data_IF_108880914499
#
_entry.id   IF_108880914499
#
_cell.length_a   1.000
_cell.length_b   1.000
_cell.length_c   1.000
_cell.angle_alpha   90.00
_cell.angle_beta   90.00
_cell.angle_gamma   90.00
#
_symmetry.space_group_name_H-M   'P 1'
#
loop_
_entity.id
_entity.type
_entity.pdbx_description
1 polymer ?
#
# COMPACT_ATOMS: atom_id res chain seq x y z
N UNK A 1 -50.75 -2.36 30.05
CA UNK A 1 -49.18 -3.19 30.03
C UNK A 1 -49.81 -3.44 28.32
N UNK A 2 -49.80 -4.27 28.19
CA UNK A 2 -50.30 -4.70 26.77
C UNK A 2 -50.17 -4.16 25.47
N UNK A 3 -51.03 -2.82 25.68
CA UNK A 3 -50.27 -1.35 24.63
C UNK A 3 -49.19 -1.42 24.43
N UNK A 4 -48.60 -1.17 25.66
CA UNK A 4 -46.93 -0.64 25.98
C UNK A 4 -46.21 -1.33 25.29
N UNK A 5 -46.36 -2.66 25.14
CA UNK A 5 -45.47 -3.94 24.94
C UNK A 5 -45.56 -3.81 22.96
N UNK A 6 -46.77 -3.62 22.91
CA UNK A 6 -47.40 -3.61 21.19
C UNK A 6 -46.52 -2.49 20.66
N UNK A 7 -46.41 -1.30 21.42
CA UNK A 7 -45.57 -0.04 20.73
C UNK A 7 -44.43 -0.58 20.56
N UNK A 8 -43.68 -1.33 21.82
CA UNK A 8 -42.00 -1.45 22.00
C UNK A 8 -41.89 -2.51 20.66
N UNK A 9 -42.57 -3.43 20.67
CA UNK A 9 -42.46 -4.44 19.29
C UNK A 9 -42.40 -3.45 17.89
N UNK A 10 -43.60 -2.45 17.70
CA UNK A 10 -43.64 -1.62 16.69
C UNK A 10 -42.20 -0.92 16.44
N UNK A 11 -41.80 -0.02 17.36
CA UNK A 11 -40.56 0.17 17.52
C UNK A 11 -39.44 -0.23 16.83
N UNK A 12 -39.31 -1.81 17.53
CA UNK A 12 -37.89 -2.30 17.39
C UNK A 12 -38.28 -2.88 15.74
N UNK A 13 -39.36 -3.03 15.06
CA UNK A 13 -39.84 -3.39 13.63
C UNK A 13 -39.28 -2.57 13.02
N UNK A 14 -39.57 -0.81 13.15
CA UNK A 14 -39.17 0.06 12.34
C UNK A 14 -37.61 0.25 12.04
N UNK A 15 -36.89 -0.14 13.44
CA UNK A 15 -35.58 0.24 13.58
C UNK A 15 -34.60 -0.99 13.08
N UNK A 16 -35.36 -2.20 12.59
CA UNK A 16 -34.58 -3.34 12.46
C UNK A 16 -35.08 -3.37 10.83
N UNK A 17 -35.71 -2.86 10.21
CA UNK A 17 -35.21 -2.40 8.80
C UNK A 17 -35.01 -1.23 8.11
N UNK A 18 -33.98 -0.52 8.64
CA UNK A 18 -32.95 0.12 8.15
C UNK A 18 -32.00 -1.13 7.72
N UNK A 19 -32.08 -1.14 6.34
CA UNK A 19 -30.79 -1.98 5.57
C UNK A 19 -29.75 -1.15 5.27
N UNK A 20 -28.89 -1.21 6.29
CA UNK A 20 -27.77 -0.31 6.34
C UNK A 20 -27.35 -0.58 4.51
N UNK A 21 -27.91 0.96 3.77
CA UNK A 21 -27.52 1.53 2.40
C UNK A 21 -26.10 0.62 2.36
N UNK A 22 -25.48 -0.90 1.75
CA UNK A 22 -24.21 -1.07 1.23
C UNK A 22 -23.76 0.07 0.24
N UNK A 23 -23.35 0.87 0.38
CA UNK A 23 -22.64 1.90 -0.66
C UNK A 23 -22.84 0.84 -1.95
N UNK A 24 -22.58 1.79 -3.28
CA UNK A 24 -22.86 1.25 -4.39
C UNK A 24 -21.42 0.82 -4.70
N UNK A 25 -21.19 -0.45 -4.70
CA UNK A 25 -19.57 -0.21 -5.10
C UNK A 25 -19.60 0.03 -6.74
N UNK A 26 -18.22 0.75 -6.99
CA UNK A 26 -18.58 1.02 -8.11
C UNK A 26 -17.49 0.52 -9.12
N UNK A 27 -18.04 0.45 -10.02
CA UNK A 27 -16.89 -0.22 -11.08
C UNK A 27 -15.85 0.17 -12.22
N UNK A 28 -14.67 -0.23 -11.94
CA UNK A 28 -13.79 0.42 -12.56
C UNK A 28 -13.05 -0.54 -13.98
N UNK A 29 -13.85 0.09 -14.99
CA UNK A 29 -13.34 -0.70 -16.51
C UNK A 29 -11.99 -0.33 -16.87
N UNK A 30 -10.93 -1.31 -16.65
CA UNK A 30 -10.29 -0.92 -17.23
C UNK A 30 -9.92 -1.92 -18.68
N UNK A 31 -9.47 -0.59 -19.75
CA UNK A 31 -9.82 -0.97 -20.92
C UNK A 31 -8.35 -1.65 -21.55
N UNK A 32 -8.59 -2.80 -22.80
CA UNK A 32 -7.67 -3.45 -22.92
C UNK A 32 -6.20 -2.45 -23.84
N UNK A 33 -4.95 -2.29 -23.32
CA UNK A 33 -4.10 -1.59 -23.96
C UNK A 33 -2.82 -2.70 -24.43
N UNK A 34 -2.40 -2.63 -25.80
CA UNK A 34 -1.57 -3.34 -25.89
C UNK A 34 -0.18 -2.67 -24.92
N UNK A 35 0.88 -3.98 -24.68
CA UNK A 35 1.88 -3.53 -24.46
C UNK A 35 3.13 -2.66 -24.42
N UNK A 36 2.83 -1.90 -25.06
CA UNK A 36 4.02 -0.66 -25.81
C UNK A 36 2.93 0.62 -25.87
N UNK A 37 2.19 0.52 -25.14
CA UNK A 37 1.09 2.09 -24.53
C UNK A 37 1.85 2.34 -23.40
N UNK A 38 2.42 3.56 -24.12
CA UNK A 38 3.11 4.97 -23.40
C UNK A 38 1.77 5.81 -22.31
N UNK A 39 1.82 5.86 -21.25
CA UNK A 39 1.31 6.68 -20.44
C UNK A 39 2.26 8.28 -20.66
N UNK A 40 1.55 9.59 -20.84
CA UNK A 40 2.14 10.45 -20.99
C UNK A 40 1.90 10.99 -19.63
N UNK A 41 2.70 11.25 -18.95
CA UNK A 41 2.78 12.00 -17.21
C UNK A 41 2.27 13.52 -17.18
N UNK A 42 3.17 13.89 -18.37
CA UNK A 42 3.39 15.83 -18.41
C UNK A 42 1.24 16.13 -19.02
N UNK A 43 1.04 14.84 -19.67
CA UNK A 43 -0.95 15.09 -20.14
C UNK A 43 -1.50 15.01 -18.39
N UNK A 44 -1.22 13.99 -17.50
CA UNK A 44 -1.71 13.67 -16.28
C UNK A 44 -1.57 14.75 -14.96
N UNK A 45 -0.28 14.92 -15.18
CA UNK A 45 0.26 15.74 -14.20
C UNK A 45 0.15 17.21 -14.32
N UNK A 46 -0.40 18.17 -13.21
CA UNK A 46 -0.53 19.06 -12.89
C UNK A 46 0.95 20.12 -12.26
N UNK A 47 1.03 19.41 -11.58
CA UNK A 47 2.57 20.14 -10.57
C UNK A 47 3.18 18.81 -10.14
N UNK A 48 4.67 19.13 -10.37
CA UNK A 48 5.48 18.19 -9.70
C UNK A 48 6.99 18.92 -9.16
N UNK A 49 6.89 18.38 -8.22
CA UNK A 49 8.18 18.56 -7.18
C UNK A 49 9.45 18.00 -6.79
N UNK A 50 10.29 18.12 -6.80
CA UNK A 50 11.64 17.33 -6.32
C UNK A 50 12.76 18.00 -5.66
N UNK A 51 12.91 17.04 -4.80
CA UNK A 51 13.54 17.31 -3.36
C UNK A 51 14.87 15.86 -3.56
N UNK A 52 15.68 16.31 -3.90
CA UNK A 52 17.11 15.78 -3.69
C UNK A 52 17.43 15.44 -2.63
N UNK A 53 17.62 13.82 -2.01
CA UNK A 53 17.92 13.95 -0.63
C UNK A 53 19.35 14.24 -0.23
N UNK A 54 20.12 14.82 0.70
CA UNK A 54 21.62 14.74 0.70
C UNK A 54 22.01 13.48 0.47
N UNK A 55 22.90 13.78 0.28
CA UNK A 55 24.12 12.93 -0.05
C UNK A 55 25.57 13.07 1.10
N UNK A 56 25.85 12.03 1.77
CA UNK A 56 26.95 12.16 2.38
C UNK A 56 27.44 10.57 2.83
N UNK A 57 28.43 10.19 3.28
CA UNK A 57 29.09 8.88 4.09
C UNK A 57 28.25 8.60 5.01
N UNK A 58 27.37 9.45 5.81
CA UNK A 58 26.78 8.95 6.88
C UNK A 58 25.28 8.32 6.59
N UNK A 59 24.95 8.76 5.76
CA UNK A 59 23.15 9.09 5.22
C UNK A 59 23.32 8.30 3.07
N UNK A 60 24.36 7.61 2.92
CA UNK A 60 24.37 7.15 1.55
C UNK A 60 22.92 6.16 1.80
N UNK A 61 22.31 5.65 0.37
CA UNK A 61 20.89 4.84 0.12
C UNK A 61 21.54 3.73 -0.91
N UNK A 62 22.05 3.00 -1.02
CA UNK A 62 21.64 1.58 -1.57
C UNK A 62 20.43 1.56 -2.76
N UNK A 63 20.11 2.31 -3.68
CA UNK A 63 18.57 2.77 -3.98
C UNK A 63 17.99 1.15 -4.81
N UNK A 64 19.28 0.56 -4.78
CA UNK A 64 18.14 -1.22 -5.23
C UNK A 64 17.92 -2.04 -4.39
N UNK A 65 18.13 -1.29 -2.73
CA UNK A 65 17.50 -1.75 -1.23
C UNK A 65 16.63 -1.09 -0.68
N UNK A 66 16.17 0.33 -1.64
CA UNK A 66 15.39 0.75 -1.02
C UNK A 66 13.87 0.16 -1.37
N UNK A 67 12.92 -0.02 0.22
CA UNK A 67 11.72 -0.93 -0.13
C UNK A 67 10.37 0.36 0.01
N UNK A 68 10.65 1.46 1.17
CA UNK A 68 9.38 2.20 1.53
C UNK A 68 10.01 3.31 1.92
N UNK A 69 8.49 4.58 1.58
CA UNK A 69 9.24 5.88 1.99
C UNK A 69 7.64 5.93 2.30
N UNK A 70 7.65 6.43 3.44
CA UNK A 70 6.02 7.83 3.77
C UNK A 70 6.53 8.96 4.45
N UNK A 71 5.98 10.06 3.98
CA UNK A 71 6.12 11.59 4.43
C UNK A 71 5.22 11.56 5.84
N UNK A 72 5.21 12.14 6.86
CA UNK A 72 4.56 12.09 7.78
C UNK A 72 5.36 13.65 8.68
N UNK A 73 4.42 14.88 9.00
CA UNK A 73 4.69 15.99 10.01
C UNK A 73 6.22 16.39 9.50
N UNK A 74 6.22 17.01 8.18
CA UNK A 74 7.14 17.37 7.38
C UNK A 74 8.74 16.39 7.54
N UNK A 75 8.74 15.30 7.69
CA UNK A 75 9.60 15.03 7.38
C UNK A 75 9.41 13.30 6.60
N UNK A 76 10.17 13.12 5.99
CA UNK A 76 10.78 11.38 4.91
C UNK A 76 11.51 10.62 5.81
N UNK A 77 10.79 9.66 5.96
CA UNK A 77 11.15 7.99 6.69
C UNK A 77 11.33 7.33 5.59
N UNK A 78 12.41 6.55 5.14
CA UNK A 78 13.11 5.77 3.89
C UNK A 78 13.67 4.82 4.72
N UNK A 79 13.06 3.66 4.51
CA UNK A 79 13.32 2.42 4.81
C UNK A 79 14.39 1.52 3.66
N UNK A 80 15.25 1.28 4.18
CA UNK A 80 16.41 0.44 3.13
C UNK A 80 16.89 -0.73 3.86
N UNK A 81 16.53 -1.86 3.07
CA UNK A 81 16.23 -3.36 3.63
C UNK A 81 17.83 -3.56 3.95
N UNK A 82 18.91 -3.11 3.83
CA UNK A 82 19.62 -3.38 4.44
C UNK A 82 20.57 -2.33 5.54
N UNK A 83 20.15 -1.16 5.07
CA UNK A 83 20.43 -0.08 5.99
C UNK A 83 19.81 0.81 7.12
N UNK A 84 18.70 0.40 7.03
CA UNK A 84 17.38 0.65 8.26
C UNK A 84 16.65 1.93 7.65
N UNK A 85 16.36 2.63 8.89
CA UNK A 85 15.32 3.62 8.55
C UNK A 85 16.20 5.38 8.50
N UNK A 86 16.44 5.41 7.36
CA UNK A 86 16.58 7.30 7.39
C UNK A 86 15.40 7.96 7.28
N UNK A 87 16.22 9.27 8.06
CA UNK A 87 14.50 10.41 8.36
C UNK A 87 15.61 11.48 7.43
N UNK A 88 14.98 12.07 6.67
CA UNK A 88 15.09 13.92 5.85
C UNK A 88 13.58 14.23 6.52
N UNK A 89 14.30 15.41 6.67
CA UNK A 89 13.67 17.14 6.75
C UNK A 89 12.71 17.00 5.37
N UNK A 90 11.85 17.91 5.43
CA UNK A 90 10.80 18.16 3.92
C UNK A 90 11.38 18.54 3.32
N UNK A 91 13.20 19.40 2.89
CA UNK A 91 13.78 19.85 2.14
C UNK A 91 14.92 18.99 1.53
N UNK A 92 14.37 17.34 2.31
CA UNK A 92 15.69 16.68 1.70
C UNK A 92 16.81 16.73 2.67
N UNK A 93 16.86 17.45 3.97
CA UNK A 93 18.13 17.29 4.49
C UNK A 93 17.88 16.03 5.40
N UNK A 94 19.21 15.44 6.00
CA UNK A 94 19.30 14.14 6.68
C UNK A 94 19.22 14.78 8.07
N UNK A 95 18.83 13.77 8.87
CA UNK A 95 18.40 14.27 10.36
C UNK A 95 18.99 13.10 11.40
N UNK A 96 18.67 11.70 10.68
CA UNK A 96 18.95 10.69 11.49
C UNK A 96 18.81 8.89 10.69
N UNK A 97 19.44 8.02 11.40
CA UNK A 97 19.45 6.72 10.78
C UNK A 97 19.26 5.53 11.85
N UNK A 98 18.06 5.03 11.83
CA UNK A 98 17.56 3.44 12.56
C UNK A 98 18.36 2.52 12.06
N UNK A 99 19.63 2.14 12.26
CA UNK A 99 20.36 0.91 11.65
C UNK A 99 19.50 -0.15 11.97
N UNK A 100 19.23 -1.18 10.92
CA UNK A 100 19.28 -2.89 11.31
C UNK A 100 19.94 -3.33 12.34
N UNK A 101 19.64 -4.25 13.20
CA UNK A 101 20.57 -4.38 14.18
C UNK A 101 19.63 -5.66 15.03
N UNK A 102 20.31 -5.74 16.31
CA UNK A 102 19.79 -6.28 17.72
C UNK A 102 20.22 -5.67 19.12
N UNK A 103 21.24 -4.17 18.89
CA UNK A 103 21.71 -3.69 19.74
C UNK A 103 20.11 -2.64 20.03
N UNK A 104 19.98 -2.27 21.38
CA UNK A 104 19.01 -1.43 22.03
C UNK A 104 18.86 -0.47 20.96
N UNK A 105 17.60 0.38 20.88
CA UNK A 105 17.46 1.48 19.76
C UNK A 105 17.16 0.84 18.05
N UNK A 106 18.00 -0.65 17.71
CA UNK A 106 18.40 -0.67 16.61
C UNK A 106 17.15 -1.55 16.14
N UNK A 107 16.76 -1.48 14.34
CA UNK A 107 15.38 -2.05 13.73
C UNK A 107 16.07 -3.68 13.71
N UNK A 108 15.01 -4.51 14.50
CA UNK A 108 15.01 -5.74 14.05
C UNK A 108 13.27 -6.23 14.02
N UNK A 109 13.77 -6.24 12.75
CA UNK A 109 13.04 -6.05 11.49
C UNK A 109 12.50 -7.28 11.13
N UNK A 110 11.66 -7.85 11.08
CA UNK A 110 11.17 -9.29 9.64
C UNK A 110 11.59 -8.84 8.07
N UNK A 111 11.47 -9.61 7.00
CA UNK A 111 12.16 -9.48 5.81
C UNK A 111 10.65 -9.01 4.91
N UNK A 112 9.69 -8.33 5.60
CA UNK A 112 8.92 -8.33 4.85
C UNK A 112 9.03 -6.75 3.65
N UNK A 113 8.35 -7.12 2.57
CA UNK A 113 8.84 -5.60 1.60
C UNK A 113 8.46 -4.68 2.18
N UNK A 114 7.11 -4.46 2.99
CA UNK A 114 6.36 -3.01 3.64
C UNK A 114 7.14 -2.64 5.53
N UNK A 115 7.92 -2.90 5.39
CA UNK A 115 8.68 -3.16 6.71
C UNK A 115 8.65 -2.26 7.77
N UNK A 116 7.56 -0.96 7.82
CA UNK A 116 7.04 -0.16 8.87
C UNK A 116 5.74 0.73 8.33
N UNK A 117 5.38 1.27 9.63
CA UNK A 117 3.89 2.05 9.34
C UNK A 117 4.07 3.59 10.17
N UNK A 118 3.33 4.30 10.03
CA UNK A 118 3.27 5.31 10.79
C UNK A 118 2.23 5.06 11.60
N UNK A 119 1.94 5.22 12.92
CA UNK A 119 0.69 5.38 14.14
C UNK A 119 0.50 6.98 13.59
N UNK A 120 -0.59 7.32 13.02
CA UNK A 120 -1.00 9.13 13.06
C UNK A 120 -1.18 9.22 13.84
N UNK A 121 -2.48 8.51 14.75
CA UNK A 121 -2.88 8.62 15.91
C UNK A 121 -2.28 9.23 16.79
N UNK A 122 -1.31 8.44 17.29
CA UNK A 122 -0.42 8.29 18.56
C UNK A 122 1.14 9.18 17.79
N UNK A 123 1.09 9.22 17.20
CA UNK A 123 2.69 10.34 16.41
C UNK A 123 3.96 9.25 16.65
N UNK A 124 3.81 8.04 16.11
CA UNK A 124 5.13 7.02 16.32
C UNK A 124 5.19 6.04 14.83
N UNK A 125 6.17 6.17 15.29
CA UNK A 125 6.77 4.84 13.93
C UNK A 125 7.23 3.45 14.62
N UNK A 126 5.97 2.75 13.44
CA UNK A 126 5.77 1.15 14.29
C UNK A 126 6.36 -0.12 13.28
N UNK A 127 7.54 -0.58 13.72
CA UNK A 127 8.27 -1.44 13.40
C UNK A 127 7.93 -3.27 13.35
N UNK A 128 6.86 -3.74 12.39
CA UNK A 128 6.60 -5.18 12.64
C UNK A 128 7.92 -6.13 12.70
N UNK A 129 7.81 -6.58 13.88
CA UNK A 129 9.20 -7.60 13.97
C UNK A 129 8.76 -9.14 14.35
N UNK A 130 9.62 -9.79 14.43
CA UNK A 130 9.35 -11.26 14.46
C UNK A 130 8.34 -11.61 15.92
N UNK A 131 6.95 -11.92 15.86
CA UNK A 131 6.51 -12.01 16.81
C UNK A 131 6.17 -10.95 18.23
N UNK A 132 6.36 -10.06 17.12
CA UNK A 132 6.64 -8.45 18.21
C UNK A 132 6.66 -7.01 17.50
N UNK A 133 5.85 -6.15 17.46
CA UNK A 133 6.05 -4.81 16.96
C UNK A 133 7.20 -3.99 18.25
N UNK A 134 7.82 -3.02 17.87
CA UNK A 134 8.92 -2.05 17.60
C UNK A 134 8.03 -0.50 17.55
N UNK A 135 8.14 0.32 18.41
CA UNK A 135 7.66 1.90 18.49
C UNK A 135 8.69 2.74 18.79
N UNK A 136 8.42 3.64 17.95
CA UNK A 136 9.41 4.70 18.03
C UNK A 136 8.98 5.96 17.90
N UNK A 137 9.08 7.04 18.38
CA UNK A 137 8.88 8.55 18.10
C UNK A 137 9.27 8.86 16.71
N UNK A 138 8.61 9.89 16.46
CA UNK A 138 8.88 10.77 14.66
C UNK A 138 10.28 11.34 15.24
N UNK A 139 11.21 11.29 15.80
CA UNK A 139 12.77 11.19 15.76
C UNK A 139 13.68 10.17 15.90
N UNK A 140 13.11 9.00 15.96
CA UNK A 140 13.25 7.42 15.17
C UNK A 140 14.13 7.21 17.00
N UNK A 141 13.47 7.28 18.25
CA UNK A 141 13.95 7.72 19.48
C UNK A 141 13.08 6.19 19.71
N UNK A 142 13.45 4.60 20.06
CA UNK A 142 13.18 3.99 20.45
C UNK A 142 12.29 4.07 21.92
N UNK A 143 10.91 3.71 21.97
CA UNK A 143 9.88 3.92 23.24
C UNK A 143 9.75 2.68 23.71
N UNK A 144 9.01 1.65 23.00
CA UNK A 144 8.78 0.02 23.60
C UNK A 144 8.67 -0.72 22.71
N UNK A 145 8.97 -2.42 22.85
CA UNK A 145 7.83 -3.34 22.17
C UNK A 145 6.97 -3.67 22.41
N UNK A 146 6.00 -4.44 21.90
CA UNK A 146 4.79 -5.27 22.46
C UNK A 146 4.77 -6.44 21.73
N UNK A 147 4.86 -7.69 22.25
CA UNK A 147 4.55 -8.98 22.15
C UNK A 147 3.07 -9.27 21.44
N UNK A 148 3.30 -10.18 19.99
CA UNK A 148 2.08 -10.73 19.31
C UNK A 148 1.54 -11.50 20.47
N UNK A 149 0.56 -11.85 20.99
CA UNK A 149 -0.21 -13.00 21.35
C UNK A 149 -0.13 -14.25 20.40
N UNK A 150 -0.23 -13.93 19.04
CA UNK A 150 -0.12 -14.77 18.02
C UNK A 150 1.25 -15.68 17.52
N UNK A 151 0.96 -16.75 17.65
CA UNK A 151 2.29 -17.58 17.05
C UNK A 151 2.67 -17.22 15.56
N UNK A 152 1.20 -16.18 14.89
CA UNK A 152 1.77 -15.68 13.27
C UNK A 152 2.21 -14.74 13.13
N UNK A 153 3.44 -14.50 12.57
CA UNK A 153 3.90 -12.68 11.77
C UNK A 153 3.15 -12.46 10.73
N UNK A 154 2.26 -11.30 10.79
CA UNK A 154 1.90 -10.70 10.07
C UNK A 154 2.66 -10.85 8.59
N UNK A 155 2.21 -10.76 7.30
CA UNK A 155 3.11 -10.34 6.17
C UNK A 155 3.16 -9.00 6.01
N UNK A 156 1.59 -8.23 6.04
CA UNK A 156 1.57 -7.11 6.10
C UNK A 156 0.98 -6.79 7.73
N UNK A 157 0.99 -5.19 8.26
CA UNK A 157 0.14 -5.06 8.87
C UNK A 157 -0.35 -3.60 8.44
N UNK A 158 -1.53 -3.26 8.83
CA UNK A 158 -2.39 -1.89 8.78
C UNK A 158 -3.20 -1.48 10.01
N UNK A 159 -3.30 -0.19 10.06
CA UNK A 159 -3.54 1.14 11.27
C UNK A 159 -4.76 1.43 10.83
N UNK A 160 -5.94 1.16 11.20
CA UNK A 160 -7.45 2.24 10.63
C UNK A 160 -7.64 2.19 11.82
N UNK A 161 -7.86 4.07 12.23
CA UNK A 161 -8.69 4.41 13.32
C UNK A 161 -8.48 4.05 14.68
N UNK A 162 -7.01 3.26 14.75
CA UNK A 162 -6.43 2.58 16.00
C UNK A 162 -6.70 1.07 16.17
N UNK A 163 -7.65 0.59 15.11
CA UNK A 163 -7.67 -0.88 14.93
C UNK A 163 -6.64 -1.37 13.91
N UNK A 164 -6.42 -2.51 15.15
CA UNK A 164 -4.65 -3.15 13.87
C UNK A 164 -5.40 -4.34 13.05
N UNK A 165 -4.86 -4.14 11.53
CA UNK A 165 -5.43 -5.18 11.17
C UNK A 165 -4.06 -6.11 10.17
N UNK A 166 -4.03 -7.43 10.06
CA UNK A 166 -3.22 -8.21 9.59
C UNK A 166 -3.28 -9.01 8.37
N UNK A 167 -2.50 -8.94 7.51
CA UNK A 167 -2.69 -9.74 6.16
C UNK A 167 -1.43 -10.50 6.28
N UNK A 168 -1.99 -12.02 6.45
CA UNK A 168 -0.89 -12.89 6.19
C UNK A 168 -0.63 -13.98 4.87
N UNK A 169 0.97 -14.14 4.35
CA UNK A 169 1.02 -14.89 3.44
C UNK A 169 0.60 -16.48 3.33
N UNK A 170 0.16 -17.11 2.63
CA UNK A 170 -0.29 -18.45 2.09
C UNK A 170 0.38 -20.10 2.59
N UNK A 171 1.65 -19.97 3.66
CA UNK A 171 2.16 -20.63 4.07
C UNK A 171 2.42 -21.15 5.39
N UNK A 172 2.42 -20.59 6.33
CA UNK A 172 3.01 -20.69 7.78
C UNK A 172 1.68 -21.26 8.89
N UNK A 173 0.07 -20.34 7.99
CA UNK A 173 -1.12 -20.69 8.85
C UNK A 173 -1.87 -21.23 8.58
N UNK A 174 -2.11 -22.01 7.51
CA UNK A 174 -3.09 -22.84 6.45
C UNK A 174 -3.44 -23.85 7.15
N UNK A 175 -2.64 -24.69 8.04
CA UNK A 175 -2.86 -26.33 8.32
C UNK A 175 -4.12 -26.64 9.17
N UNK A 176 -4.47 -25.53 9.06
CA UNK A 176 -6.22 -25.80 10.06
C UNK A 176 -7.49 -24.81 8.85
N UNK A 177 -8.43 -25.81 8.64
CA UNK A 177 -9.29 -25.53 7.64
C UNK A 177 -10.43 -24.20 8.19
N UNK A 178 -10.04 -23.14 8.80
CA UNK A 178 -10.59 -21.78 9.45
C UNK A 178 -9.73 -20.32 9.27
N UNK A 179 -8.68 -20.81 8.67
CA UNK A 179 -7.71 -19.90 8.31
C UNK A 179 -8.26 -18.80 6.77
N UNK A 180 -8.14 -17.91 7.53
CA UNK A 180 -8.35 -16.31 6.81
C UNK A 180 -7.43 -15.58 6.04
N UNK A 181 -7.33 -14.90 5.08
CA UNK A 181 -6.13 -13.86 4.64
C UNK A 181 -5.75 -12.67 5.20
N UNK A 182 -7.03 -12.11 6.00
CA UNK A 182 -7.10 -10.81 6.54
C UNK A 182 -7.38 -11.23 8.00
N UNK A 183 -6.86 -10.36 8.94
CA UNK A 183 -7.36 -10.31 10.40
C UNK A 183 -7.61 -8.90 11.17
N UNK A 184 -8.35 -8.71 12.00
CA UNK A 184 -8.46 -7.61 12.98
C UNK A 184 -8.20 -8.21 14.34
N UNK A 185 -7.27 -7.37 14.46
CA UNK A 185 -5.91 -7.82 15.75
C UNK A 185 -6.14 -7.04 16.63
N UNK A 186 -5.86 -7.33 17.96
CA UNK A 186 -5.77 -6.96 19.01
C UNK A 186 -4.49 -7.43 20.21
N UNK A 187 -3.66 -6.57 20.89
CA UNK A 187 -2.67 -6.88 21.67
C UNK A 187 -3.12 -7.89 22.31
N UNK A 188 -3.95 -7.82 23.16
CA UNK A 188 -4.39 -8.13 24.42
C UNK A 188 -5.07 -9.03 24.37
N UNK A 189 -5.67 -9.30 23.77
CA UNK A 189 -6.82 -10.21 23.37
C UNK A 189 -6.52 -11.90 22.08
N UNK A 190 -5.18 -11.12 21.25
CA UNK A 190 -5.19 -11.72 19.86
C UNK A 190 -5.98 -11.26 18.93
N UNK A 191 -5.95 -12.62 17.87
CA UNK A 191 -6.52 -12.43 16.90
C UNK A 191 -8.49 -11.98 17.03
N UNK A 192 -8.83 -11.16 16.76
CA UNK A 192 -10.20 -11.45 16.99
C UNK A 192 -11.67 -12.17 15.91
N UNK A 193 -11.16 -11.65 14.89
CA UNK A 193 -12.04 -11.67 13.27
C UNK A 193 -11.42 -12.40 12.41
N UNK A 194 -11.55 -12.82 11.44
CA UNK A 194 -10.61 -13.46 10.08
C UNK A 194 -11.87 -12.82 9.09
N UNK A 195 -10.85 -12.44 7.79
CA UNK A 195 -11.79 -12.03 6.50
C UNK A 195 -11.42 -12.85 5.47
N UNK A 196 -11.95 -12.65 4.63
CA UNK A 196 -11.80 -13.64 3.23
C UNK A 196 -11.30 -15.16 3.50
N UNK A 197 -11.64 -16.20 3.88
CA UNK A 197 -11.52 -17.34 4.39
C UNK A 197 -10.64 -17.96 3.13
N UNK A 198 -9.45 -18.54 3.73
CA UNK A 198 -8.55 -19.14 2.81
C UNK A 198 -8.83 -20.28 1.97
N UNK A 199 -8.67 -20.99 1.02
CA UNK A 199 -9.01 -22.57 0.48
C UNK A 199 -7.81 -23.12 -0.09
N UNK A 200 -7.62 -24.03 -0.48
CA UNK A 200 -6.57 -24.99 -1.10
C UNK A 200 -6.88 -23.95 -2.61
N UNK A 201 -7.43 -22.97 -3.22
CA UNK A 201 -7.07 -22.44 -4.49
C UNK A 201 -6.83 -21.41 -4.30
N UNK A 202 -6.83 -20.16 -3.12
CA UNK A 202 -6.27 -19.19 -3.02
C UNK A 202 -5.43 -19.39 -1.42
N UNK A 203 -4.74 -20.06 -0.87
CA UNK A 203 -4.16 -20.36 -0.01
C UNK A 203 -2.67 -19.31 -0.35
N UNK A 204 -2.10 -19.67 -1.33
CA UNK A 204 -0.85 -19.28 -1.86
C UNK A 204 -0.90 -17.22 -2.40
N UNK A 205 -1.68 -17.01 -2.43
CA UNK A 205 -1.85 -15.81 -3.00
C UNK A 205 -1.77 -14.65 -2.33
N UNK A 206 -1.23 -13.89 -3.45
CA UNK A 206 -0.06 -12.51 -2.87
C UNK A 206 -1.41 -11.27 -2.76
N UNK A 207 -1.17 -10.76 -1.94
CA UNK A 207 -2.52 -9.18 -1.07
C UNK A 207 -1.97 -8.80 -0.71
N UNK A 208 -2.37 -7.33 -0.43
CA UNK A 208 -2.07 -6.69 1.25
C UNK A 208 -2.88 -5.63 1.25
N UNK A 209 -2.21 -4.68 1.54
CA UNK A 209 -2.70 -3.03 2.24
C UNK A 209 -2.42 -2.29 1.00
N UNK A 210 -2.96 -1.30 0.66
CA UNK A 210 -2.83 -0.02 0.11
C UNK A 210 -3.02 0.89 1.50
N UNK A 211 -2.73 2.28 1.12
CA UNK A 211 -2.86 3.33 2.03
C UNK A 211 -3.33 4.61 1.62
N UNK A 212 -4.05 5.45 2.09
CA UNK A 212 -4.50 7.02 0.98
C UNK A 212 -4.39 7.71 2.43
N UNK A 213 -5.49 8.49 1.94
CA UNK A 213 -5.73 10.06 2.66
C UNK A 213 -6.44 9.79 3.28
N UNK A 214 -6.49 10.44 4.47
CA UNK A 214 -6.92 10.12 6.01
C UNK A 214 -6.92 9.11 6.77
N UNK A 215 -5.76 8.44 6.39
CA UNK A 215 -5.48 6.96 6.96
C UNK A 215 -6.77 5.63 6.36
N UNK A 216 -7.12 6.28 5.08
CA UNK A 216 -8.11 4.84 4.53
C UNK A 216 -7.31 3.98 3.81
N UNK A 217 -7.60 3.26 4.75
CA UNK A 217 -6.91 1.73 3.90
C UNK A 217 -7.76 0.99 3.19
N UNK A 218 -7.16 1.01 2.38
CA UNK A 218 -7.58 -0.18 1.15
C UNK A 218 -6.96 -1.93 1.67
N UNK A 219 -7.44 -2.49 1.26
CA UNK A 219 -7.23 -4.01 1.14
C UNK A 219 -7.54 -4.57 0.01
N UNK A 220 -6.67 -5.12 -0.64
CA UNK A 220 -6.68 -5.80 -2.17
C UNK A 220 -6.62 -7.15 -2.04
N UNK A 221 -7.59 -8.31 -2.59
CA UNK A 221 -7.05 -9.84 -2.36
C UNK A 221 -6.59 -10.30 -3.30
N UNK A 222 -5.94 -11.47 -3.17
CA UNK A 222 -5.15 -11.80 -4.01
C UNK A 222 -5.45 -12.56 -5.14
N UNK A 223 -4.75 -12.41 -5.56
CA UNK A 223 -5.04 -13.40 -7.63
C UNK A 223 -6.44 -13.67 -7.75
N UNK A 224 -7.51 -13.65 -6.46
CA UNK A 224 -8.83 -14.31 -6.95
C UNK A 224 -9.54 -13.01 -7.04
N UNK A 225 -9.57 -12.27 -6.54
CA UNK A 225 -10.61 -10.99 -6.23
C UNK A 225 -10.38 -9.52 -7.44
N UNK A 226 -11.08 -9.07 -8.27
CA UNK A 226 -10.93 -8.17 -8.98
C UNK A 226 -11.53 -7.27 -8.02
N UNK A 227 -11.81 -7.55 -6.95
CA UNK A 227 -12.42 -6.41 -5.94
C UNK A 227 -11.37 -5.29 -4.98
N UNK A 228 -11.61 -3.96 -4.78
CA UNK A 228 -10.78 -3.56 -3.92
C UNK A 228 -11.82 -3.37 -2.79
N UNK A 229 -11.24 -3.45 -1.18
CA UNK A 229 -11.73 -3.60 0.02
C UNK A 229 -11.50 -1.69 0.57
N UNK A 230 -12.50 -1.56 1.13
CA UNK A 230 -12.41 -0.35 2.03
C UNK A 230 -12.05 -1.13 3.51
N UNK A 231 -11.56 -1.00 4.27
CA UNK A 231 -11.47 -1.10 6.09
C UNK A 231 -11.76 0.38 6.55
N UNK A 232 -13.23 0.39 7.30
CA UNK A 232 -14.10 1.49 7.78
C UNK A 232 -14.73 1.25 8.66
N UNK A 233 -14.17 1.69 9.50
CA UNK A 233 -14.89 1.49 11.60
C UNK A 233 -15.23 0.18 11.41
N UNK A 234 -14.12 -0.67 11.50
CA UNK A 234 -13.99 -1.94 11.77
C UNK A 234 -14.45 -3.09 10.88
N UNK A 235 -14.89 -2.92 9.69
CA UNK A 235 -15.53 -3.09 9.17
C UNK A 235 -14.78 -3.45 7.51
N UNK A 236 -14.57 -4.60 7.28
CA UNK A 236 -14.13 -5.01 5.68
C UNK A 236 -14.92 -4.99 4.73
N UNK A 237 -15.11 -3.60 3.74
CA UNK A 237 -16.25 -3.51 2.73
C UNK A 237 -15.76 -3.24 1.32
N UNK A 238 -16.59 -4.15 0.63
CA UNK A 238 -16.12 -3.83 -0.78
C UNK A 238 -16.36 -2.48 -1.60
N UNK A 239 -15.22 -1.76 -1.86
CA UNK A 239 -15.35 -0.46 -2.33
C UNK A 239 -15.02 -0.57 -4.08
N UNK A 240 -14.46 -1.10 -4.73
CA UNK A 240 -14.16 -0.97 -6.04
C UNK A 240 -14.29 -2.17 -6.55
N UNK A 241 -14.55 -2.47 -7.86
CA UNK A 241 -14.57 -3.77 -9.09
C UNK A 241 -14.09 -3.34 -9.65
N UNK A 242 -12.74 -3.92 -10.28
CA UNK A 242 -11.99 -3.89 -11.50
C UNK A 242 -12.38 -4.53 -12.39
N UNK A 243 -12.67 -4.41 -13.32
CA UNK A 243 -13.32 -4.96 -14.53
C UNK A 243 -12.21 -5.03 -15.90
N UNK A 244 -11.23 -6.09 -15.67
CA UNK A 244 -10.65 -6.81 -16.80
C UNK A 244 -11.16 -7.12 -18.16
N UNK A 245 -12.32 -7.20 -18.11
CA UNK A 245 -13.46 -7.57 -18.94
C UNK A 245 -12.69 -9.24 -19.30
N UNK A 246 -12.88 -9.69 -20.48
CA UNK A 246 -12.13 -10.82 -20.94
C UNK A 246 -11.09 -11.76 -20.35
N UNK A 247 -9.99 -10.86 -19.65
CA UNK A 247 -8.92 -10.73 -18.94
C UNK A 247 -9.24 -11.27 -17.34
N UNK A 248 -10.09 -11.17 -16.90
CA UNK A 248 -10.80 -11.29 -16.10
C UNK A 248 -10.43 -13.00 -15.42
N UNK A 249 -9.94 -13.18 -13.93
CA UNK A 249 -9.15 -14.19 -13.43
C UNK A 249 -10.72 -15.12 -12.95
N UNK A 250 -10.91 -16.16 -13.12
CA UNK A 250 -12.18 -17.29 -12.85
C UNK A 250 -11.42 -18.30 -12.14
N UNK A 251 -11.61 -17.99 -10.69
CA UNK A 251 -11.28 -19.59 -10.20
C UNK A 251 -11.61 -20.44 -10.81
N UNK A 252 -10.37 -21.84 -11.39
CA UNK A 252 -10.82 -23.34 -11.67
C UNK A 252 -10.23 -23.84 -10.85
N UNK A 253 -10.77 -25.74 -10.66
CA UNK A 253 -10.36 -26.58 -9.75
C UNK A 253 -8.68 -26.86 -10.31
N UNK A 254 -7.88 -26.59 -11.18
CA UNK A 254 -6.71 -26.64 -11.88
C UNK A 254 -5.46 -26.29 -10.71
N UNK A 255 -6.07 -26.06 -9.61
CA UNK A 255 -4.85 -25.00 -9.06
C UNK A 255 -4.33 -26.30 -7.67
N UNK A 256 -3.50 -26.79 -7.75
CA UNK A 256 -1.99 -27.24 -6.92
C UNK A 256 -0.94 -26.89 -7.13
N UNK A 257 -0.26 -25.95 -6.67
CA UNK A 257 0.90 -25.70 -5.77
C UNK A 257 1.76 -24.62 -7.01
N UNK A 258 1.58 -24.44 -8.39
CA UNK A 258 2.80 -24.19 -9.16
C UNK A 258 2.88 -23.76 -10.50
N UNK A 259 2.28 -22.44 -10.41
CA UNK A 259 2.68 -21.29 -11.40
C UNK A 259 1.85 -19.63 -11.11
N UNK A 260 2.49 -18.97 -10.14
CA UNK A 260 1.64 -17.69 -10.01
C UNK A 260 2.21 -17.27 -11.42
N UNK A 261 3.51 -17.19 -12.07
CA UNK A 261 3.84 -16.42 -13.32
C UNK A 261 3.06 -16.98 -14.30
N UNK A 262 2.27 -18.41 -14.05
CA UNK A 262 1.55 -18.89 -15.16
C UNK A 262 0.11 -17.95 -15.24
N UNK A 263 -0.52 -17.73 -13.70
CA UNK A 263 -1.85 -16.48 -13.33
C UNK A 263 -1.68 -15.39 -13.87
N UNK A 264 -0.48 -14.31 -13.88
CA UNK A 264 0.26 -13.56 -14.40
C UNK A 264 0.32 -13.46 -15.86
N UNK A 265 0.50 -14.18 -16.18
CA UNK A 265 0.34 -14.26 -17.85
C UNK A 265 -1.01 -14.20 -18.40
N UNK A 266 -1.55 -14.87 -17.95
CA UNK A 266 -3.60 -15.05 -18.32
C UNK A 266 -4.17 -13.92 -17.80
N UNK A 267 -4.00 -13.25 -16.66
CA UNK A 267 -4.91 -12.54 -15.96
C UNK A 267 -4.34 -11.37 -15.45
N UNK A 268 -6.00 -10.56 -14.94
CA UNK A 268 -5.74 -9.38 -14.16
C UNK A 268 -5.50 -9.24 -12.76
N UNK A 269 -4.11 -9.20 -12.38
CA UNK A 269 -4.08 -8.42 -10.75
C UNK A 269 -3.58 -8.08 -10.42
N UNK A 270 -4.31 -6.99 -9.21
CA UNK A 270 -3.76 -6.09 -8.74
C UNK A 270 -2.53 -6.48 -7.55
N UNK A 271 -1.74 -5.20 -7.62
CA UNK A 271 -0.44 -5.53 -6.58
C UNK A 271 -0.02 -4.60 -6.20
N UNK A 272 -0.89 -3.23 -6.09
CA UNK A 272 -0.74 -2.01 -5.29
C UNK A 272 -1.88 -1.64 -5.66
N UNK A 273 -2.32 -0.51 -4.61
CA UNK A 273 -3.49 0.69 -4.80
C UNK A 273 -2.82 1.47 -3.61
N UNK A 274 -3.26 2.93 -4.05
CA UNK A 274 -3.02 4.09 -3.17
C UNK A 274 -4.32 4.75 -3.60
N UNK A 275 -4.92 5.52 -2.44
CA UNK A 275 -5.70 6.06 -2.61
C UNK A 275 -5.59 7.75 -2.24
N UNK A 276 -5.89 8.92 -3.50
CA UNK A 276 -5.48 10.19 -3.58
C UNK A 276 -6.64 10.44 -2.94
N UNK A 277 -7.40 11.82 -3.31
CA UNK A 277 -8.28 13.02 -2.59
C UNK A 277 -9.16 12.41 -3.73
N UNK A 278 -9.31 12.37 -5.11
CA UNK A 278 -9.92 12.14 -6.07
C UNK A 278 -9.77 11.19 -6.98
N UNK A 279 -8.37 10.52 -7.13
CA UNK A 279 -8.09 9.52 -7.51
C UNK A 279 -7.50 8.17 -6.89
N UNK A 280 -7.81 6.90 -7.76
CA UNK A 280 -7.54 5.55 -6.82
C UNK A 280 -6.22 5.57 -7.90
N UNK A 281 -4.90 5.36 -7.63
CA UNK A 281 -3.38 4.98 -7.93
C UNK A 281 -4.12 3.15 -7.66
N UNK A 282 -3.47 2.29 -9.10
CA UNK A 282 -3.22 1.31 -8.80
C UNK A 282 -2.49 0.56 -10.00
N UNK A 283 -2.00 -0.88 -8.71
CA UNK A 283 -0.95 -1.25 -10.08
C UNK A 283 -1.22 -3.02 -10.28
N UNK A 284 -1.67 -3.49 -11.16
CA UNK A 284 -1.70 -4.70 -11.81
C UNK A 284 -0.84 -5.14 -12.78
N UNK A 285 -0.82 -6.32 -12.67
CA UNK A 285 -0.37 -7.39 -13.86
C UNK A 285 -1.61 -7.91 -14.78
N UNK A 286 -1.06 -7.89 -16.24
CA UNK A 286 -2.09 -8.60 -17.09
C UNK A 286 -1.40 -9.23 -18.04
N UNK A 287 -1.79 -9.81 -18.47
CA UNK A 287 -1.11 -11.10 -19.40
C UNK A 287 0.57 -10.95 -19.48
N UNK A 288 0.92 -10.80 -18.32
CA UNK A 288 2.55 -10.87 -17.81
C UNK A 288 3.39 -9.77 -17.83
N UNK A 289 2.62 -8.89 -17.72
CA UNK A 289 3.06 -7.26 -17.62
C UNK A 289 2.34 -6.29 -16.85
N UNK A 290 3.20 -5.90 -16.18
CA UNK A 290 3.23 -4.67 -15.20
C UNK A 290 2.38 -3.74 -15.85
N UNK A 291 1.25 -2.90 -15.09
CA UNK A 291 0.30 -1.88 -15.42
C UNK A 291 -0.10 -0.82 -14.68
N UNK A 292 -0.03 0.57 -14.80
CA UNK A 292 -0.37 1.21 -13.88
C UNK A 292 -2.11 2.01 -14.16
N UNK A 293 -2.44 2.18 -13.38
CA UNK A 293 -4.21 2.57 -13.80
C UNK A 293 -4.26 4.01 -12.62
N UNK A 294 -4.60 5.47 -13.10
CA UNK A 294 -5.46 6.35 -12.63
C UNK A 294 -6.73 6.52 -12.75
N UNK A 295 -7.84 5.98 -11.82
CA UNK A 295 -9.16 6.00 -11.74
C UNK A 295 -9.35 7.25 -10.90
N UNK A 296 -9.95 8.27 -11.90
CA UNK A 296 -11.07 9.44 -11.08
C UNK A 296 -12.45 9.19 -10.68
N UNK A 297 -12.73 9.39 -9.56
CA UNK A 297 -13.54 9.33 -8.68
C UNK A 297 -14.83 10.05 -9.30
N UNK A 298 -14.52 11.38 -10.03
CA UNK A 298 -15.84 12.38 -9.95
C UNK A 298 -16.69 11.99 -11.64
N UNK A 299 -15.47 11.98 -12.93
CA UNK A 299 -15.62 11.59 -13.89
C UNK A 299 -15.70 9.99 -14.12
N UNK A 300 -15.38 8.71 -13.16
CA UNK A 300 -15.60 7.29 -13.55
C UNK A 300 -14.01 7.13 -14.84
N UNK A 301 -13.41 8.67 -15.15
CA UNK A 301 -12.95 7.98 -16.35
C UNK A 301 -11.23 7.35 -15.72
N UNK A 302 -10.51 6.75 -16.22
CA UNK A 302 -9.40 5.24 -16.05
C UNK A 302 -8.16 5.80 -17.57
N UNK A 303 -7.53 6.05 -16.63
CA UNK A 303 -6.17 6.68 -17.69
C UNK A 303 -5.33 5.38 -17.10
N UNK A 304 -4.62 4.32 -18.16
CA UNK A 304 -4.07 3.61 -17.89
C UNK A 304 -2.79 3.32 -18.83
N UNK A 305 -1.51 2.63 -18.77
CA UNK A 305 -0.25 2.65 -19.55
C UNK A 305 0.60 1.40 -19.05
N UNK A 306 1.36 0.79 -19.44
CA UNK A 306 2.34 -0.14 -19.51
C UNK A 306 3.46 0.02 -19.23
N UNK A 307 4.01 1.85 -19.59
CA UNK A 307 5.49 2.56 -19.89
C UNK A 307 5.07 3.67 -19.76
N UNK A 308 5.93 4.85 -18.88
CA UNK A 308 6.17 6.11 -19.09
C UNK A 308 6.90 6.01 -19.90
N UNK A 309 6.69 6.74 -21.32
CA UNK A 309 7.34 7.42 -22.13
C UNK A 309 8.79 8.13 -21.67
N UNK A 310 10.13 7.44 -22.06
CA UNK A 310 11.28 7.89 -21.53
C UNK A 310 11.60 9.78 -21.53
N UNK A 311 11.00 10.12 -22.36
CA UNK A 311 11.30 11.85 -22.46
C UNK A 311 10.43 12.81 -20.97
N UNK A 312 9.71 11.70 -20.26
CA UNK A 312 8.38 12.46 -19.49
C UNK A 312 8.74 11.82 -17.82
N UNK A 313 10.07 12.12 -17.28
CA UNK A 313 10.10 11.20 -16.34
C UNK A 313 9.91 12.91 -15.06
N UNK A 314 8.39 13.26 -15.55
CA UNK A 314 8.14 13.62 -14.08
C UNK A 314 7.19 12.74 -13.19
N UNK A 315 6.99 11.03 -13.52
CA UNK A 315 7.03 10.48 -12.15
C UNK A 315 8.10 8.81 -12.48
N UNK A 316 8.66 8.25 -11.67
CA UNK A 316 9.12 6.82 -11.51
C UNK A 316 8.17 6.02 -11.81
N UNK A 317 8.28 5.08 -12.84
CA UNK A 317 7.33 3.64 -12.84
C UNK A 317 7.77 2.66 -11.73
N UNK A 318 6.53 2.11 -11.22
CA UNK A 318 7.08 1.10 -10.14
C UNK A 318 7.92 1.31 -9.12
N UNK A 319 7.91 2.50 -8.83
CA UNK A 319 7.76 2.97 -7.37
C UNK A 319 7.16 2.92 -6.23
N UNK A 320 7.37 2.56 -5.19
CA UNK A 320 6.22 2.19 -3.89
C UNK A 320 5.76 3.52 -3.77
N UNK A 321 4.40 4.19 -4.59
CA UNK A 321 3.82 5.24 -4.09
C UNK A 321 3.06 5.56 -3.32
N UNK A 322 2.64 6.50 -2.10
CA UNK A 322 1.92 6.58 -1.43
C UNK A 322 1.90 8.47 -1.18
N UNK A 323 0.59 8.41 -0.28
CA UNK A 323 -0.51 9.50 -0.99
C UNK A 323 -0.24 10.78 0.56
N UNK A 324 0.03 12.30 0.25
CA UNK A 324 0.33 12.93 1.56
C UNK A 324 0.04 14.29 0.90
N UNK A 325 -0.09 15.28 1.56
CA UNK A 325 -0.91 16.93 1.40
C UNK A 325 -1.25 17.13 -0.19
N UNK A 326 -1.72 16.12 -0.79
CA UNK A 326 -2.47 16.45 -1.91
C UNK A 326 -1.32 16.07 -3.45
N UNK A 327 -0.50 15.33 -2.82
CA UNK A 327 0.26 14.71 -3.70
C UNK A 327 0.54 12.84 -3.52
N UNK A 328 0.33 12.54 -4.72
CA UNK A 328 1.43 11.09 -4.85
C UNK A 328 2.94 11.51 -4.78
N UNK A 329 3.52 10.45 -3.99
CA UNK A 329 4.99 10.79 -3.77
C UNK A 329 5.87 9.54 -3.95
N UNK A 330 6.48 9.64 -4.98
CA UNK A 330 7.72 9.24 -5.27
C UNK A 330 8.84 9.08 -4.85
N UNK A 331 9.80 8.05 -5.62
CA UNK A 331 11.06 8.81 -5.56
C UNK A 331 11.77 7.47 -7.05
N UNK A 332 13.13 8.41 -7.34
CA UNK A 332 13.81 7.33 -8.35
C UNK A 332 15.39 7.98 -8.00
N UNK A 333 16.17 6.92 -8.62
CA UNK A 333 17.21 6.33 -8.52
C UNK A 333 18.17 8.39 -9.09
N UNK A 334 19.39 8.85 -8.92
CA UNK A 334 19.69 9.96 -9.02
C UNK A 334 20.25 9.41 -10.90
N UNK A 335 21.04 8.30 -10.69
CA UNK A 335 21.57 8.04 -12.14
C UNK A 335 19.95 8.12 -13.37
N UNK A 336 18.81 7.95 -13.05
CA UNK A 336 18.08 7.70 -13.75
C UNK A 336 17.40 9.39 -14.11
N UNK A 337 17.75 10.06 -13.28
CA UNK A 337 17.65 11.61 -13.48
C UNK A 337 18.98 12.19 -14.09
N UNK A 338 19.69 11.96 -14.27
CA UNK A 338 20.92 12.71 -15.09
C UNK A 338 20.91 11.88 -15.98
N UNK A 339 20.50 10.02 -16.49
CA UNK A 339 20.86 10.03 -18.07
C UNK A 339 19.24 10.68 -18.58
N UNK A 340 18.52 11.00 -17.93
CA UNK A 340 16.93 10.53 -18.90
C UNK A 340 16.06 12.36 -18.69
N UNK A 341 16.47 12.93 -17.44
CA UNK A 341 15.94 14.45 -17.16
C UNK A 341 17.29 15.46 -16.73
N UNK A 342 18.18 14.97 -18.02
CA UNK A 342 19.33 15.80 -17.42
C UNK A 342 19.64 17.28 -16.99
N UNK A 343 18.06 18.00 -17.89
CA UNK A 343 17.74 19.44 -17.53
C UNK A 343 17.88 19.77 -15.82
N UNK A 344 16.74 18.84 -15.59
CA UNK A 344 16.58 18.56 -14.65
C UNK A 344 17.10 18.64 -13.36
N UNK A 345 18.12 17.41 -13.58
CA UNK A 345 19.54 17.05 -12.67
C UNK A 345 20.35 18.21 -12.56
N UNK A 346 20.61 19.16 -13.77
CA UNK A 346 21.40 20.28 -13.72
C UNK A 346 20.67 21.72 -12.71
N UNK A 347 19.70 21.42 -13.25
CA UNK A 347 18.85 22.45 -12.15
C UNK A 347 19.06 22.44 -10.92
N UNK A 348 18.97 21.09 -10.14
CA UNK A 348 18.66 20.71 -8.59
C UNK A 348 20.30 19.97 -8.40
N UNK A 349 21.71 20.07 -9.21
CA UNK A 349 22.75 20.04 -8.97
C UNK A 349 22.98 18.29 -8.52
N UNK A 350 22.04 17.87 -9.15
CA UNK A 350 22.04 16.36 -8.78
C UNK A 350 23.28 15.48 -9.70
N UNK A 351 23.80 14.64 -8.90
CA UNK A 351 24.81 13.75 -9.58
C UNK A 351 24.53 12.13 -9.45
N UNK A 352 24.66 11.20 -10.37
CA UNK A 352 24.41 9.98 -10.79
C UNK A 352 24.91 9.47 -9.47
N UNK A 353 25.94 9.89 -8.24
CA UNK A 353 26.19 9.25 -7.62
C UNK A 353 25.03 9.17 -6.09
N UNK A 354 24.55 10.72 -6.19
CA UNK A 354 23.87 10.76 -5.51
C UNK A 354 22.91 10.22 -4.90
N UNK A 355 21.83 9.97 -3.68
CA UNK A 355 20.99 9.37 -3.28
C UNK A 355 19.26 10.07 -4.26
N UNK A 356 18.73 8.99 -3.87
CA UNK A 356 17.29 9.04 -4.79
C UNK A 356 16.84 10.49 -4.30
N UNK A 357 16.52 10.73 -5.61
CA UNK A 357 15.49 12.07 -5.45
C UNK A 357 13.69 11.96 -5.12
N UNK A 358 13.38 12.40 -4.52
CA UNK A 358 11.69 12.65 -3.98
C UNK A 358 10.84 13.15 -5.19
N UNK A 359 10.20 12.89 -5.53
CA UNK A 359 9.02 13.32 -6.36
C UNK A 359 7.90 13.59 -6.03
N UNK A 360 7.27 14.88 -5.67
CA UNK A 360 5.91 14.94 -5.29
C UNK A 360 5.00 15.44 -6.31
N UNK A 361 4.07 14.42 -6.64
CA UNK A 361 3.68 15.29 -7.44
C UNK A 361 1.80 15.54 -7.87
N UNK A 362 1.25 16.03 -8.27
CA UNK A 362 0.04 16.38 -8.29
C UNK A 362 -0.88 16.13 -9.30
N UNK A 363 -1.87 15.44 -9.47
CA UNK A 363 -2.64 14.82 -11.15
C UNK A 363 -3.52 16.22 -11.50
N UNK A 364 -3.98 16.25 -12.74
CA UNK A 364 -4.92 17.41 -13.34
C UNK A 364 -6.07 16.72 -12.91
N UNK A 365 -7.18 18.11 -12.75
CA UNK A 365 -8.92 17.66 -11.75
C UNK A 365 -9.95 17.64 -12.80
#
# INVERSE_FOLDING_TARGET
MLKIILQLLLIILIFSCQKQQVPSVVTIKVPEIANDVWMTMSEIVDTAIYIPLETTDECLIDASMFRRMEYYKGKFYCFVFTGGLYIFDRNGRFQKLIPIGRAPGELNVCNSHKAFLIDKKNDRLVFPGWYKFYYYDLEGNYIESRNLKSKLVPAQAALENGEWWFYFFGSASFNKGDASHYYRYDFDEGIKEGFMPASPLNRYAEGGFGYGVDSLVLAYSPLVSDTIYQINKGHFCPAFYVDFGKDKYVLGNDYIQHNIENLRSKTGIITEVVAGDDVIYFVFVRKGYSQEAYFYRRTGEVITGAKHKEEDIFVPFGSTLTYTDGYFVAWENAYIFTQWAPDIAARLNVKESDNPVIVLYRLKK
#
